data_IF_734156712452
#
_entry.id   IF_734156712452
#
_cell.length_a   1.000
_cell.length_b   1.000
_cell.length_c   1.000
_cell.angle_alpha   90.00
_cell.angle_beta   90.00
_cell.angle_gamma   90.00
#
_symmetry.space_group_name_H-M   'P 1'
#
loop_
_entity.id
_entity.type
_entity.pdbx_description
1 polymer ?
#
# COMPACT_ATOMS: atom_id res chain seq x y z
N UNK A 1 4.51 14.44 -14.68
CA UNK A 1 4.07 13.18 -15.10
C UNK A 1 4.66 12.46 -14.69
N UNK A 2 4.47 11.53 -13.62
CA UNK A 2 4.93 10.43 -12.75
C UNK A 2 5.50 9.49 -14.03
N UNK A 3 7.00 8.87 -14.20
CA UNK A 3 6.79 8.01 -15.44
C UNK A 3 6.29 6.35 -14.06
N UNK A 4 6.04 5.91 -15.34
CA UNK A 4 5.40 4.23 -14.97
C UNK A 4 6.26 3.84 -14.67
N UNK A 5 6.60 3.76 -13.22
CA UNK A 5 7.49 2.17 -12.51
C UNK A 5 7.11 0.76 -12.28
N UNK A 6 6.12 0.97 -12.61
CA UNK A 6 5.33 -0.49 -12.29
C UNK A 6 4.93 -1.29 -13.86
N UNK A 7 5.31 -2.57 -13.76
CA UNK A 7 4.99 -3.25 -14.83
C UNK A 7 3.56 -3.45 -15.47
N UNK A 8 2.48 -3.50 -14.02
CA UNK A 8 0.89 -3.56 -13.89
C UNK A 8 0.87 -1.92 -12.71
N UNK A 9 -0.66 -1.65 -13.47
CA UNK A 9 -1.15 -0.96 -12.60
C UNK A 9 -2.71 -0.84 -12.78
N UNK A 10 -3.44 -0.45 -11.61
CA UNK A 10 -4.46 0.00 -11.68
C UNK A 10 -4.63 1.52 -12.06
N UNK A 11 -5.88 1.52 -13.45
CA UNK A 11 -6.21 2.96 -13.52
C UNK A 11 -7.44 3.38 -12.64
N UNK A 12 -7.27 4.36 -11.95
CA UNK A 12 -8.36 5.01 -11.03
C UNK A 12 -9.19 6.17 -11.38
N UNK A 13 -9.85 6.50 -11.54
CA UNK A 13 -10.67 7.56 -11.45
C UNK A 13 -10.71 8.38 -10.16
N UNK A 14 -10.72 9.66 -10.52
CA UNK A 14 -10.65 10.65 -9.13
C UNK A 14 -12.02 10.28 -8.47
N UNK A 15 -13.11 9.90 -9.02
CA UNK A 15 -14.47 9.44 -8.33
C UNK A 15 -14.19 8.52 -7.31
N UNK A 16 -13.64 7.50 -7.94
CA UNK A 16 -13.46 6.09 -7.34
C UNK A 16 -12.48 6.63 -5.82
N UNK A 17 -11.13 7.43 -6.24
CA UNK A 17 -10.44 7.50 -5.23
C UNK A 17 -11.22 8.52 -3.94
N UNK A 18 -11.76 9.35 -4.55
CA UNK A 18 -12.85 10.20 -3.63
C UNK A 18 -13.74 9.23 -2.44
N UNK A 19 -14.43 8.50 -3.26
CA UNK A 19 -15.20 7.60 -2.75
C UNK A 19 -14.08 6.61 -1.16
N UNK A 20 -13.25 5.84 -1.83
CA UNK A 20 -12.52 4.87 -1.36
C UNK A 20 -11.84 6.03 -0.02
N UNK A 21 -11.31 6.93 -0.30
CA UNK A 21 -10.50 7.77 0.98
C UNK A 21 -11.32 8.82 1.79
N UNK A 22 -12.51 9.21 1.28
CA UNK A 22 -13.33 10.20 1.86
C UNK A 22 -14.68 9.59 2.10
N UNK A 23 -15.25 8.82 1.57
CA UNK A 23 -16.72 8.57 1.41
C UNK A 23 -16.88 7.00 2.04
N UNK A 24 -15.77 6.05 2.01
CA UNK A 24 -16.67 5.13 2.38
C UNK A 24 -16.36 4.56 3.64
N UNK A 25 -18.38 4.13 4.46
CA UNK A 25 -17.96 4.39 5.71
C UNK A 25 -17.50 3.36 6.35
N UNK A 26 -17.22 3.85 7.75
CA UNK A 26 -16.27 2.93 8.46
C UNK A 26 -14.50 2.86 8.68
N UNK A 27 -13.98 3.23 7.13
CA UNK A 27 -13.02 3.86 7.07
C UNK A 27 -11.79 5.18 7.55
N UNK A 28 -11.35 5.17 8.13
CA UNK A 28 -10.78 6.50 8.23
C UNK A 28 -9.09 5.97 7.86
N UNK A 29 -8.98 6.60 6.67
CA UNK A 29 -7.79 6.70 5.87
C UNK A 29 -6.51 8.08 6.45
N UNK A 30 -5.60 7.61 7.08
CA UNK A 30 -4.12 8.45 7.23
C UNK A 30 -3.43 8.35 5.65
N UNK A 31 -4.24 9.96 5.40
CA UNK A 31 -3.79 10.13 4.00
C UNK A 31 -2.91 11.60 4.33
N UNK A 32 -1.49 11.19 4.07
CA UNK A 32 0.00 12.15 3.94
C UNK A 32 0.71 12.73 2.45
N UNK A 33 0.21 13.68 2.15
CA UNK A 33 1.06 14.23 0.66
C UNK A 33 2.50 14.84 1.36
N UNK A 34 3.36 14.56 0.84
CA UNK A 34 4.34 15.66 1.08
C UNK A 34 4.41 16.28 -0.59
N UNK A 35 4.44 17.74 -0.24
CA UNK A 35 4.80 18.58 -1.76
C UNK A 35 5.94 19.85 -1.26
N UNK A 36 6.65 20.30 -2.38
CA UNK A 36 7.39 21.12 -2.30
C UNK A 36 6.95 22.42 -1.97
N UNK A 37 7.64 24.10 -1.57
CA UNK A 37 7.34 24.79 -1.76
C UNK A 37 6.57 25.44 -2.84
N UNK A 38 6.53 25.00 -4.33
CA UNK A 38 5.54 25.36 -5.06
C UNK A 38 4.05 24.47 -4.66
N UNK A 39 3.84 23.73 -3.81
CA UNK A 39 2.77 23.22 -3.98
C UNK A 39 3.06 21.63 -4.88
N UNK A 40 3.94 21.60 -5.70
CA UNK A 40 4.43 20.26 -5.77
C UNK A 40 4.12 18.66 -5.27
N UNK A 41 3.25 17.78 -6.01
CA UNK A 41 3.45 17.04 -5.17
C UNK A 41 4.56 16.14 -5.08
N UNK A 42 5.34 15.61 -4.21
CA UNK A 42 6.69 14.68 -3.95
C UNK A 42 6.28 13.75 -3.68
N UNK A 43 5.77 13.57 -2.95
CA UNK A 43 4.84 11.71 -2.47
C UNK A 43 3.34 11.90 -1.89
N UNK A 44 3.51 10.52 -1.75
CA UNK A 44 2.06 10.08 -0.98
C UNK A 44 2.12 8.67 -0.28
N UNK A 45 1.39 8.80 0.74
CA UNK A 45 1.32 7.43 1.59
C UNK A 45 0.16 7.92 2.06
N UNK A 46 -0.69 6.33 2.15
CA UNK A 46 -2.12 6.33 2.59
C UNK A 46 -1.84 4.91 3.84
N UNK A 47 -2.44 5.50 4.78
CA UNK A 47 -2.46 3.93 5.61
C UNK A 47 -4.03 3.78 6.81
N UNK A 48 -4.66 2.74 6.62
CA UNK A 48 -5.70 2.33 7.10
C UNK A 48 -5.81 1.73 7.92
N UNK A 49 -6.55 1.92 8.91
CA UNK A 49 -7.20 1.41 10.42
C UNK A 49 -7.67 0.04 10.01
N UNK A 50 -7.03 -1.45 10.89
CA UNK A 50 -7.78 -2.75 10.63
C UNK A 50 -7.72 -3.20 11.88
N UNK A 51 -8.89 -3.81 12.05
CA UNK A 51 -8.72 -4.95 13.09
C UNK A 51 -9.01 -6.50 12.96
N UNK A 52 -7.83 -7.06 13.75
CA UNK A 52 -7.93 -8.53 13.48
C UNK A 52 -9.07 -9.00 14.36
N UNK A 53 -9.50 -9.67 14.18
CA UNK A 53 -11.14 -10.57 14.70
C UNK A 53 -10.50 -11.72 15.21
N UNK A 54 -10.73 -12.22 16.78
CA UNK A 54 -11.12 -13.06 17.23
C UNK A 54 -11.68 -14.58 16.43
N UNK A 55 -11.66 -15.66 17.05
CA UNK A 55 -12.36 -16.51 16.45
C UNK A 55 -14.27 -16.42 17.16
N UNK A 56 -14.53 -15.29 17.75
CA UNK A 56 -15.99 -15.29 18.20
C UNK A 56 -15.94 -13.74 17.13
N UNK A 57 -15.14 -13.65 16.17
CA UNK A 57 -15.64 -12.24 15.27
C UNK A 57 -15.58 -10.43 16.47
N UNK A 58 -14.69 -10.87 17.32
CA UNK A 58 -15.10 -9.34 17.95
C UNK A 58 -13.09 -9.19 17.50
N UNK A 59 -12.83 -7.49 17.61
CA UNK A 59 -11.91 -6.87 17.80
C UNK A 59 -10.74 -7.36 18.94
N UNK A 60 -9.62 -8.03 17.86
CA UNK A 60 -8.53 -8.53 18.99
C UNK A 60 -7.34 -7.79 19.41
N UNK A 61 -7.11 -7.11 17.88
CA UNK A 61 -5.80 -6.34 17.56
C UNK A 61 -6.03 -5.42 16.55
N UNK A 62 -5.73 -4.09 16.59
CA UNK A 62 -6.04 -3.03 15.76
C UNK A 62 -4.17 -3.12 14.98
N UNK A 63 -4.47 -3.09 13.74
CA UNK A 63 -3.10 -2.72 12.97
C UNK A 63 -3.44 -1.70 11.93
N UNK A 64 -2.71 -1.25 11.27
CA UNK A 64 -2.29 0.27 10.24
C UNK A 64 -1.65 -0.47 9.44
N UNK A 65 -2.27 -0.65 8.26
CA UNK A 65 -1.95 -1.52 7.11
C UNK A 65 -1.47 -0.07 5.80
N UNK A 66 -0.87 0.04 5.43
CA UNK A 66 0.12 1.21 4.56
C UNK A 66 -0.54 0.41 3.48
N UNK A 67 -1.47 0.96 2.37
CA UNK A 67 -2.21 0.65 1.73
C UNK A 67 -1.50 1.39 0.19
N UNK A 68 -1.21 2.52 0.23
CA UNK A 68 -0.76 3.47 -0.58
C UNK A 68 0.98 3.96 -0.38
N UNK A 69 2.21 3.98 -1.47
CA UNK A 69 3.07 4.24 -0.88
C UNK A 69 3.44 4.95 -2.57
N UNK A 70 3.52 6.18 -2.97
CA UNK A 70 3.96 6.63 -4.02
C UNK A 70 4.83 8.00 -4.24
N UNK A 71 5.77 7.88 -4.78
CA UNK A 71 6.82 9.14 -4.94
C UNK A 71 7.26 9.42 -6.10
N UNK A 72 7.76 10.80 -6.38
CA UNK A 72 7.26 11.16 -8.00
C UNK A 72 9.24 10.05 -8.27
N UNK A 73 10.13 10.35 -6.90
CA UNK A 73 11.25 9.87 -7.56
C UNK A 73 11.89 8.83 -6.15
N UNK A 74 12.61 8.32 -6.42
CA UNK A 74 13.40 7.41 -5.55
C UNK A 74 14.36 8.59 -4.58
N UNK A 75 13.72 9.04 -3.41
CA UNK A 75 14.19 9.26 -2.46
C UNK A 75 14.26 9.38 -1.26
N UNK A 76 15.12 8.44 -0.87
CA UNK A 76 15.38 7.82 0.55
C UNK A 76 14.93 8.59 2.19
N UNK A 77 15.26 9.66 2.30
CA UNK A 77 14.89 10.47 3.46
C UNK A 77 13.09 11.19 2.92
N UNK A 78 13.01 11.57 1.85
CA UNK A 78 11.30 11.93 1.68
C UNK A 78 10.77 10.34 2.30
N UNK A 79 10.73 9.49 1.63
CA UNK A 79 10.86 7.85 2.14
C UNK A 79 10.05 7.38 3.62
N UNK A 80 11.45 7.78 4.31
CA UNK A 80 11.82 7.53 5.71
C UNK A 80 10.63 8.72 6.27
N UNK A 81 10.69 10.16 6.34
CA UNK A 81 9.99 11.10 6.68
C UNK A 81 8.31 10.59 6.69
N UNK A 82 7.69 10.10 5.34
CA UNK A 82 6.19 9.50 5.38
C UNK A 82 6.12 8.35 6.06
N UNK A 83 7.34 7.38 6.35
CA UNK A 83 6.80 6.12 6.83
C UNK A 83 7.07 6.45 8.48
N UNK A 84 7.78 7.89 8.99
CA UNK A 84 7.98 7.81 10.71
C UNK A 84 6.61 8.81 10.61
N UNK A 85 5.64 9.47 9.58
CA UNK A 85 4.66 10.16 10.02
C UNK A 85 3.58 8.95 10.04
N UNK A 86 3.46 7.95 9.66
CA UNK A 86 2.99 6.64 9.91
C UNK A 86 3.32 6.51 11.06
N UNK A 87 4.28 5.95 11.48
CA UNK A 87 4.63 5.39 12.57
C UNK A 87 4.40 6.55 13.98
N UNK A 88 4.22 7.54 13.91
CA UNK A 88 4.16 8.39 15.09
C UNK A 88 2.75 8.34 15.19
N UNK A 89 1.44 8.95 13.63
CA UNK A 89 0.25 8.56 13.74
C UNK A 89 -0.28 6.87 14.32
N UNK A 90 0.43 6.17 14.27
CA UNK A 90 0.28 4.47 14.67
C UNK A 90 0.48 4.67 16.03
N UNK A 91 1.15 5.36 17.01
CA UNK A 91 1.69 5.65 18.20
C UNK A 91 0.20 6.04 18.70
N UNK A 92 -0.16 7.15 18.31
CA UNK A 92 -1.53 8.15 19.10
C UNK A 92 -1.99 7.17 19.28
N UNK A 93 -2.43 6.84 17.93
CA UNK A 93 -3.89 5.28 18.09
C UNK A 93 -3.94 4.68 18.69
N UNK A 94 -2.54 4.31 19.58
CA UNK A 94 -2.40 3.38 20.18
C UNK A 94 -2.71 1.44 19.21
N UNK A 95 -1.93 1.55 17.95
CA UNK A 95 -2.12 0.26 17.66
C UNK A 95 -1.19 -0.84 18.17
N UNK A 96 -1.71 -1.40 17.53
CA UNK A 96 -0.66 -3.06 17.96
C UNK A 96 0.74 -3.75 17.41
N UNK A 97 0.26 -3.37 15.88
CA UNK A 97 1.02 -2.87 14.68
C UNK A 97 1.24 -2.20 13.49
N UNK A 98 2.18 -2.39 13.06
CA UNK A 98 2.18 -1.61 11.61
C UNK A 98 2.66 -2.20 10.43
N UNK A 99 2.10 -2.20 9.47
CA UNK A 99 2.30 -3.41 8.27
C UNK A 99 2.02 -2.85 7.32
N UNK A 100 2.73 -3.74 6.20
CA UNK A 100 2.24 -2.69 4.49
C UNK A 100 2.19 -4.78 4.06
N UNK A 101 1.63 -4.79 2.82
CA UNK A 101 1.76 -5.78 2.08
C UNK A 101 2.47 -4.99 0.95
N UNK A 102 3.34 -5.77 0.16
CA UNK A 102 4.66 -5.44 -0.41
C UNK A 102 4.36 -4.28 -1.43
N UNK A 103 5.71 -3.32 -0.91
CA UNK A 103 5.43 -2.25 -2.40
C UNK A 103 6.99 -2.32 -2.85
N UNK A 104 7.39 -1.62 -3.71
CA UNK A 104 8.48 -1.43 -4.80
C UNK A 104 9.62 -1.97 -4.20
N UNK A 105 10.54 -2.49 -4.49
CA UNK A 105 12.07 -2.95 -3.57
C UNK A 105 12.60 -1.85 -3.14
N UNK A 106 12.49 -0.50 -3.59
CA UNK A 106 12.86 0.85 -3.15
C UNK A 106 12.27 0.85 -1.41
N UNK A 107 10.66 1.03 -1.63
CA UNK A 107 10.45 1.16 -0.26
C UNK A 107 10.50 0.12 0.74
N UNK A 108 10.90 -1.47 0.12
CA UNK A 108 11.18 -1.89 1.19
C UNK A 108 12.11 -1.80 1.41
N UNK A 109 13.44 -1.79 1.06
CA UNK A 109 14.52 -1.05 1.53
C UNK A 109 14.68 -0.45 2.37
N UNK A 110 13.88 0.71 2.54
CA UNK A 110 13.27 1.45 3.25
C UNK A 110 12.55 1.37 4.83
N UNK A 111 12.00 0.62 4.62
CA UNK A 111 11.21 -0.25 5.70
C UNK A 111 12.39 -0.74 6.40
N UNK A 112 12.89 -1.88 5.67
CA UNK A 112 13.82 -2.81 6.80
C UNK A 112 15.03 -1.88 7.37
N UNK A 113 15.56 -0.74 6.69
CA UNK A 113 16.25 0.39 7.16
C UNK A 113 15.91 0.66 8.43
N UNK A 114 14.24 1.15 8.67
CA UNK A 114 13.27 1.22 9.54
C UNK A 114 13.08 0.55 10.97
N UNK A 115 13.70 -1.42 10.75
CA UNK A 115 13.22 -2.02 11.73
C UNK A 115 11.89 -2.57 11.31
N UNK A 116 11.70 -2.68 9.74
CA UNK A 116 10.49 -3.45 9.78
C UNK A 116 11.06 -4.72 9.49
N UNK A 117 10.44 -5.91 9.94
CA UNK A 117 10.38 -7.45 9.40
C UNK A 117 9.72 -7.81 8.26
N UNK A 118 9.98 -8.55 7.42
CA UNK A 118 9.59 -9.15 6.38
C UNK A 118 8.91 -10.25 7.17
N UNK A 119 7.77 -11.03 6.52
CA UNK A 119 7.22 -12.25 7.18
C UNK A 119 7.43 -13.27 6.19
N UNK A 120 8.30 -14.59 6.64
CA UNK A 120 8.44 -15.83 5.56
C UNK A 120 6.81 -16.38 4.94
N UNK A 121 6.07 -15.41 5.39
CA UNK A 121 4.73 -16.01 4.51
C UNK A 121 4.63 -15.94 3.05
N UNK A 122 4.26 -16.72 2.35
CA UNK A 122 3.39 -17.18 1.33
C UNK A 122 3.60 -15.97 -0.18
N UNK A 123 4.24 -16.86 -1.32
CA UNK A 123 4.54 -16.13 -2.29
C UNK A 123 2.51 -15.63 -2.66
N UNK A 124 2.81 -14.54 -2.71
CA UNK A 124 1.52 -14.03 -3.95
C UNK A 124 1.21 -14.15 -4.94
N UNK A 125 0.64 -14.70 -5.62
CA UNK A 125 0.23 -15.05 -7.26
C UNK A 125 -0.79 -13.97 -6.89
N UNK A 126 -0.84 -13.50 -8.57
CA UNK A 126 -1.85 -12.90 -9.10
C UNK A 126 -2.07 -13.41 -10.45
N UNK A 127 -3.68 -13.39 -10.79
CA UNK A 127 -3.63 -13.74 -12.31
C UNK A 127 -4.72 -13.19 -12.90
N UNK A 128 -3.81 -12.90 -13.70
CA UNK A 128 -4.83 -11.70 -15.40
C UNK A 128 -5.89 -12.75 -15.34
N UNK A 129 -7.57 -12.00 -15.27
CA UNK A 129 -8.69 -12.83 -15.79
C UNK A 129 -9.13 -12.32 -16.49
N UNK A 130 -8.61 -12.79 -18.39
CA UNK A 130 -9.50 -12.00 -19.36
C UNK A 130 -10.88 -12.93 -19.12
N UNK A 131 -11.85 -11.85 -19.07
CA UNK A 131 -13.38 -12.24 -19.62
C UNK A 131 -13.12 -12.48 -20.95
N UNK A 132 -12.97 -11.80 -21.79
CA UNK A 132 -13.12 -12.66 -23.14
C UNK A 132 -12.87 -13.65 -23.91
N UNK A 133 -11.68 -14.11 -23.61
CA UNK A 133 -11.21 -15.82 -23.69
C UNK A 133 -11.72 -16.33 -22.35
N UNK A 134 -12.26 -17.59 -22.61
CA UNK A 134 -12.11 -18.86 -21.96
C UNK A 134 -11.04 -19.51 -21.10
N UNK A 135 -9.76 -18.91 -21.79
CA UNK A 135 -8.47 -19.32 -21.69
C UNK A 135 -8.33 -19.55 -20.44
N UNK A 136 -7.48 -20.52 -19.96
CA UNK A 136 -6.62 -20.28 -18.47
C UNK A 136 -5.72 -19.31 -17.59
N UNK A 137 -6.09 -19.16 -16.33
CA UNK A 137 -5.65 -17.49 -16.12
C UNK A 137 -4.09 -17.79 -16.28
N UNK A 138 -3.89 -16.78 -16.66
CA UNK A 138 -2.35 -16.49 -16.87
C UNK A 138 -1.48 -15.83 -15.54
N UNK A 139 -0.93 -16.94 -14.99
CA UNK A 139 -0.10 -16.64 -13.56
C UNK A 139 1.21 -16.03 -14.01
N UNK A 140 1.33 -15.08 -13.13
CA UNK A 140 2.36 -13.86 -13.70
C UNK A 140 3.31 -14.28 -12.89
N UNK A 141 4.42 -15.11 -13.24
CA UNK A 141 5.43 -15.45 -12.61
C UNK A 141 6.19 -14.25 -12.33
N UNK A 142 6.50 -13.53 -11.21
CA UNK A 142 6.86 -12.44 -10.82
C UNK A 142 6.56 -12.34 -9.02
N UNK A 143 7.67 -11.97 -8.42
CA UNK A 143 7.57 -11.45 -7.02
C UNK A 143 6.15 -10.16 -7.15
N UNK A 144 5.09 -10.98 -6.76
CA UNK A 144 3.96 -10.15 -7.46
C UNK A 144 3.60 -9.36 -5.92
N UNK A 145 3.53 -8.16 -5.69
CA UNK A 145 3.09 -7.23 -4.57
C UNK A 145 1.95 -6.77 -4.66
N UNK A 146 0.72 -7.38 -3.79
CA UNK A 146 -0.30 -6.99 -3.86
C UNK A 146 -1.21 -6.28 -2.47
N UNK A 147 -1.60 -5.28 -2.91
CA UNK A 147 -2.21 -4.64 -1.46
C UNK A 147 -3.53 -5.13 -1.09
N UNK A 148 -3.14 -6.27 0.12
CA UNK A 148 -4.77 -6.72 0.52
C UNK A 148 -4.82 -5.52 1.67
N UNK A 149 -6.04 -4.94 1.02
CA UNK A 149 -7.15 -5.87 1.24
C UNK A 149 -8.00 -4.65 0.72
N UNK A 150 -8.38 -5.13 -0.30
CA UNK A 150 -10.02 -4.90 -0.95
C UNK A 150 -10.07 -5.24 -3.31
N UNK A 151 -8.39 -5.39 -3.49
CA UNK A 151 -8.57 -6.19 -4.71
C UNK A 151 -7.76 -5.36 -5.62
N UNK A 152 -7.29 -4.01 -5.58
CA UNK A 152 -7.45 -2.88 -6.41
C UNK A 152 -6.05 -2.55 -6.65
N UNK A 153 -4.80 -3.09 -6.26
CA UNK A 153 -3.29 -2.74 -6.82
C UNK A 153 -2.66 -3.58 -6.74
N UNK A 154 -1.63 -3.69 -8.03
CA UNK A 154 -1.19 -4.48 -8.30
C UNK A 154 -0.12 -3.36 -8.54
N UNK A 155 1.21 -3.40 -7.57
CA UNK A 155 2.29 -2.80 -8.02
C UNK A 155 3.57 -4.30 -8.66
N UNK A 156 3.80 -4.84 -10.02
CA UNK A 156 4.67 -5.31 -10.15
C UNK A 156 6.26 -4.33 -10.75
N UNK A 157 7.26 -4.26 -10.03
CA UNK A 157 8.69 -4.27 -10.35
C UNK A 157 8.83 -5.03 -11.16
N UNK A 158 9.46 -4.46 -12.40
CA UNK A 158 9.97 -5.04 -13.46
C UNK A 158 11.81 -5.02 -12.96
N UNK A 159 12.67 -6.21 -13.24
CA UNK A 159 13.97 -6.42 -12.89
C UNK A 159 14.59 -5.52 -13.52
#
# INVERSE_FOLDING_TARGET
MLKPRFSFSVDRSARYLNWRYFALPGAKPLAIVATDASGTVLGIAVAMERFELDRHRQPAATHLEITEFLLAEDDPELADHLIIFILRHAQELAVDSVGTMPITAFIQSRLKALGFTSEDSTQFSAMLLDKKTQDMPQLIDTEIMYTAGDGDSIYVTGR
#
